data_IF_033220138453
#
_entry.id   IF_033220138453
#
_cell.length_a   1.000
_cell.length_b   1.000
_cell.length_c   1.000
_cell.angle_alpha   90.00
_cell.angle_beta   90.00
_cell.angle_gamma   90.00
#
_symmetry.space_group_name_H-M   'P 1'
#
loop_
_entity.id
_entity.type
_entity.pdbx_description
1 polymer ?
#
# COMPACT_ATOMS: atom_id res chain seq x y z
N UNK A 1 -9.09 -6.58 -22.87
CA UNK A 1 -7.95 -5.46 -21.47
C UNK A 1 -6.90 -4.73 -22.26
N UNK A 2 -6.46 -3.93 -21.42
CA UNK A 2 -5.48 -3.52 -22.17
C UNK A 2 -3.90 -3.60 -21.80
N UNK A 3 -3.27 -3.93 -22.39
CA UNK A 3 -1.79 -4.07 -22.62
C UNK A 3 -0.69 -2.94 -21.49
N UNK A 4 -0.28 -3.53 -20.66
CA UNK A 4 0.58 -2.49 -19.68
C UNK A 4 2.13 -2.38 -19.95
N UNK A 5 2.35 -2.85 -20.86
CA UNK A 5 3.42 -2.37 -21.80
C UNK A 5 3.19 -0.68 -22.87
N UNK A 6 1.83 -0.55 -23.28
CA UNK A 6 1.90 0.80 -23.68
C UNK A 6 2.21 2.18 -22.32
N UNK A 7 2.35 2.01 -21.41
CA UNK A 7 2.37 2.84 -20.18
C UNK A 7 4.10 3.21 -20.15
N UNK A 8 5.02 2.61 -20.78
CA UNK A 8 6.41 2.48 -20.75
C UNK A 8 6.57 3.34 -22.45
N UNK A 9 5.21 3.55 -22.89
CA UNK A 9 5.56 4.58 -24.47
C UNK A 9 6.06 5.51 -24.06
N UNK A 10 6.99 6.09 -25.56
CA UNK A 10 7.69 7.50 -25.40
C UNK A 10 6.98 8.43 -25.24
N UNK A 11 5.54 8.88 -25.23
CA UNK A 11 5.17 9.71 -24.75
C UNK A 11 4.08 9.27 -23.32
N UNK A 12 4.17 8.51 -22.77
CA UNK A 12 3.85 8.54 -21.31
C UNK A 12 5.43 8.36 -20.72
N UNK A 13 6.22 8.35 -21.04
CA UNK A 13 7.43 8.85 -20.51
C UNK A 13 7.86 10.34 -20.42
N UNK A 14 7.37 10.46 -21.63
CA UNK A 14 7.41 12.36 -21.81
C UNK A 14 6.32 13.20 -20.54
N UNK A 15 5.44 12.27 -20.19
CA UNK A 15 4.36 12.57 -19.58
C UNK A 15 5.01 12.67 -18.37
N UNK A 16 5.36 11.30 -17.67
CA UNK A 16 6.12 11.08 -16.23
C UNK A 16 7.27 12.62 -16.32
N UNK A 17 7.91 12.26 -17.48
CA UNK A 17 9.35 13.75 -17.05
C UNK A 17 8.25 14.90 -16.61
N UNK A 18 7.35 15.31 -17.63
CA UNK A 18 6.99 16.89 -17.26
C UNK A 18 6.31 17.03 -15.68
N UNK A 19 5.40 15.77 -15.24
CA UNK A 19 4.62 15.49 -14.12
C UNK A 19 5.84 15.33 -12.55
N UNK A 20 7.18 14.59 -13.23
CA UNK A 20 7.75 14.50 -12.00
C UNK A 20 8.24 16.25 -11.79
N UNK A 21 9.04 16.73 -13.00
CA UNK A 21 9.11 18.21 -12.54
C UNK A 21 8.41 19.27 -12.15
N UNK A 22 7.12 19.14 -12.57
CA UNK A 22 6.12 20.15 -12.04
C UNK A 22 6.01 19.68 -10.29
N UNK A 23 5.77 18.29 -9.98
CA UNK A 23 5.76 18.02 -8.57
C UNK A 23 7.28 18.46 -7.55
N UNK A 24 7.92 18.50 -8.47
CA UNK A 24 9.99 19.45 -7.58
C UNK A 24 9.22 20.80 -7.95
N UNK A 25 8.70 21.47 -8.70
CA UNK A 25 8.80 22.69 -8.48
C UNK A 25 7.52 23.45 -7.66
N UNK A 26 6.50 22.42 -7.64
CA UNK A 26 5.66 22.87 -6.45
C UNK A 26 6.06 22.54 -4.78
N UNK A 27 7.77 21.96 -5.24
CA UNK A 27 8.36 22.08 -3.89
C UNK A 27 8.35 20.70 -2.81
N UNK A 28 7.47 19.60 -4.10
CA UNK A 28 7.65 18.00 -3.32
C UNK A 28 9.23 17.69 -3.19
N UNK A 29 9.58 16.69 -1.81
CA UNK A 29 10.92 15.96 -2.50
C UNK A 29 10.32 14.40 -3.31
N UNK A 30 11.09 14.29 -4.38
CA UNK A 30 10.74 13.04 -5.12
C UNK A 30 11.44 12.28 -4.62
N UNK A 31 11.07 11.01 -4.84
CA UNK A 31 11.07 9.74 -4.47
C UNK A 31 10.54 8.49 -5.95
N UNK A 32 10.98 7.69 -6.06
CA UNK A 32 10.99 6.42 -7.18
C UNK A 32 9.60 6.08 -6.44
N UNK A 33 8.86 6.12 -5.14
CA UNK A 33 7.26 6.06 -5.20
C UNK A 33 6.53 7.32 -6.08
N UNK A 34 7.07 8.45 -5.92
CA UNK A 34 5.90 8.90 -7.05
C UNK A 34 6.60 8.40 -8.68
N UNK A 35 6.94 8.43 -9.48
CA UNK A 35 7.45 7.46 -10.46
C UNK A 35 6.27 6.66 -10.32
N UNK A 36 6.29 5.71 -9.70
CA UNK A 36 5.60 4.50 -9.32
C UNK A 36 4.29 4.93 -9.36
N UNK A 37 3.57 6.04 -8.80
CA UNK A 37 2.31 6.32 -8.76
C UNK A 37 1.53 6.92 -10.09
N UNK A 38 2.64 7.50 -10.94
CA UNK A 38 2.30 7.80 -12.07
C UNK A 38 2.01 6.56 -13.31
N UNK A 39 3.39 5.71 -12.92
CA UNK A 39 2.47 4.53 -13.74
C UNK A 39 1.41 3.58 -13.64
N UNK A 40 1.01 3.71 -12.22
CA UNK A 40 0.11 3.24 -11.61
C UNK A 40 -1.22 3.65 -11.91
N UNK A 41 -1.18 4.83 -11.76
CA UNK A 41 -2.15 5.74 -12.63
C UNK A 41 -2.66 5.82 -14.33
N UNK A 42 -1.27 5.22 -15.08
CA UNK A 42 -1.69 4.87 -16.19
C UNK A 42 -2.32 3.43 -16.29
N UNK A 43 -2.16 2.58 -15.41
CA UNK A 43 -2.10 1.33 -15.49
C UNK A 43 -3.85 1.25 -15.30
N UNK A 44 -4.29 1.94 -14.48
CA UNK A 44 -5.53 2.09 -13.79
C UNK A 44 -6.63 2.79 -14.69
N UNK A 45 -6.43 4.11 -15.71
CA UNK A 45 -6.52 5.22 -16.29
C UNK A 45 -6.30 5.38 -17.47
N UNK A 46 -7.47 6.01 -18.42
CA UNK A 46 -7.02 6.77 -19.81
C UNK A 46 -6.34 7.61 -20.07
N UNK A 47 -6.79 8.65 -18.81
CA UNK A 47 -6.27 10.46 -18.86
C UNK A 47 -5.33 9.98 -17.46
N UNK A 48 -4.84 11.26 -17.00
CA UNK A 48 -4.46 11.51 -15.73
C UNK A 48 -5.87 12.27 -15.08
N UNK A 49 -5.42 11.25 -13.87
CA UNK A 49 -6.68 11.53 -12.64
C UNK A 49 -5.98 12.52 -11.48
N UNK A 50 -7.13 13.84 -11.63
CA UNK A 50 -6.72 14.99 -10.52
C UNK A 50 -7.16 14.67 -9.09
N UNK A 51 -8.10 14.11 -8.74
CA UNK A 51 -8.78 13.67 -7.56
C UNK A 51 -7.57 13.63 -6.60
N UNK A 52 -7.77 13.80 -5.21
CA UNK A 52 -7.47 13.97 -4.25
C UNK A 52 -8.01 13.11 -2.92
N UNK A 53 -6.97 12.72 -2.07
CA UNK A 53 -7.68 12.32 -0.93
C UNK A 53 -8.72 13.24 -0.04
N UNK A 54 -8.42 14.33 0.15
CA UNK A 54 -9.41 15.25 0.52
C UNK A 54 -10.61 15.34 -0.47
N UNK A 55 -11.07 14.89 -1.56
CA UNK A 55 -11.96 15.31 -2.70
C UNK A 55 -13.24 13.95 -1.98
N UNK A 56 -12.63 12.73 -1.45
CA UNK A 56 -13.18 11.41 -1.08
C UNK A 56 -14.04 11.91 0.14
N UNK A 57 -14.04 12.87 0.84
CA UNK A 57 -15.45 13.56 1.70
C UNK A 57 -16.47 13.45 1.20
N UNK A 58 -16.91 13.78 -0.23
CA UNK A 58 -17.83 13.95 -1.25
C UNK A 58 -18.68 12.37 -0.99
N UNK A 59 -17.86 11.64 -1.20
CA UNK A 59 -18.27 10.08 -1.33
C UNK A 59 -19.16 9.68 0.03
N UNK A 60 -18.62 10.78 1.10
CA UNK A 60 -19.16 9.59 2.67
C UNK A 60 -19.89 10.80 3.56
N UNK A 61 -20.02 12.61 2.82
CA UNK A 61 -20.60 13.46 3.58
C UNK A 61 -22.12 13.54 4.13
N UNK A 62 -22.63 12.52 3.53
CA UNK A 62 -24.21 12.17 3.95
C UNK A 62 -24.37 10.15 4.59
N UNK A 63 -22.35 10.27 5.07
CA UNK A 63 -22.66 8.72 5.70
C UNK A 63 -23.46 7.63 4.64
N UNK A 64 -23.17 7.68 3.25
CA UNK A 64 -24.21 6.50 2.23
C UNK A 64 -22.80 6.01 1.99
N UNK A 65 -21.61 6.07 2.31
CA UNK A 65 -20.26 4.71 2.03
C UNK A 65 -20.01 4.91 3.56
N UNK A 66 -18.75 3.70 3.64
CA UNK A 66 -17.93 3.34 4.88
C UNK A 66 -16.95 4.63 4.67
N UNK A 67 -16.76 4.67 5.90
CA UNK A 67 -15.32 5.94 5.59
C UNK A 67 -13.77 5.13 5.04
N UNK A 68 -13.72 5.17 4.07
CA UNK A 68 -11.67 4.47 3.51
C UNK A 68 -11.13 5.26 4.63
N UNK A 69 -9.73 4.10 5.21
CA UNK A 69 -8.96 4.34 5.95
C UNK A 69 -7.69 3.87 5.14
N UNK A 70 -6.80 4.62 4.68
CA UNK A 70 -5.71 4.14 4.28
C UNK A 70 -4.50 3.81 5.45
N UNK A 71 -3.55 2.85 5.12
CA UNK A 71 -2.68 2.86 5.93
C UNK A 71 -1.08 2.54 5.56
N UNK A 72 -0.22 3.40 6.20
CA UNK A 72 1.59 3.18 5.56
C UNK A 72 2.60 2.81 7.35
N UNK A 73 3.74 2.64 7.09
CA UNK A 73 4.79 3.03 7.90
C UNK A 73 6.07 3.61 7.30
N UNK A 74 5.80 5.23 8.87
CA UNK A 74 6.59 5.33 8.74
C UNK A 74 7.69 4.63 9.49
N UNK A 75 9.14 4.73 8.57
CA UNK A 75 10.53 3.67 8.87
C UNK A 75 11.31 5.23 9.24
N UNK A 76 12.77 4.34 9.65
CA UNK A 76 13.80 5.50 9.35
C UNK A 76 15.01 4.29 9.34
N UNK A 77 15.41 5.61 8.08
CA UNK A 77 16.68 4.88 7.05
C UNK A 77 18.00 3.88 8.04
N UNK A 78 18.43 4.33 9.04
CA UNK A 78 19.43 4.03 9.91
C UNK A 78 18.81 2.54 10.76
N UNK A 79 17.38 2.01 10.94
CA UNK A 79 16.86 1.28 11.50
C UNK A 79 16.05 0.60 10.66
N UNK A 80 16.27 -1.06 11.16
CA UNK A 80 15.20 -1.85 9.84
C UNK A 80 14.01 -1.82 10.68
N UNK A 81 12.91 -2.25 9.55
CA UNK A 81 11.46 -1.89 9.82
C UNK A 81 11.35 -2.84 11.16
N UNK A 82 11.93 -3.55 11.46
CA UNK A 82 11.76 -4.30 12.77
C UNK A 82 11.98 -3.50 14.03
N UNK A 83 13.32 -2.75 13.73
CA UNK A 83 14.02 -1.91 14.59
C UNK A 83 13.21 -0.70 14.82
N UNK A 84 12.17 0.07 14.00
CA UNK A 84 11.86 0.82 14.17
C UNK A 84 10.56 0.74 13.20
N UNK A 85 9.45 0.91 13.66
CA UNK A 85 8.08 1.77 12.71
C UNK A 85 7.16 2.10 13.58
N UNK A 86 6.19 3.24 12.59
CA UNK A 86 5.20 3.46 13.23
C UNK A 86 3.91 3.69 12.67
N UNK A 87 2.84 3.49 12.57
CA UNK A 87 1.62 3.43 12.02
C UNK A 87 0.96 4.58 11.20
N UNK A 88 0.88 5.14 9.98
CA UNK A 88 0.49 6.51 9.73
C UNK A 88 -0.81 5.86 8.88
N UNK A 89 -2.26 6.57 9.48
CA UNK A 89 -3.47 6.88 9.37
C UNK A 89 -3.71 7.70 8.04
N UNK A 90 -4.53 7.49 7.26
CA UNK A 90 -5.02 8.23 6.13
C UNK A 90 -6.06 8.20 5.86
N UNK A 91 -6.69 9.00 6.17
CA UNK A 91 -8.81 9.58 6.48
C UNK A 91 -8.42 10.22 4.97
N UNK A 92 -9.75 10.57 4.54
CA UNK A 92 -10.10 12.28 3.72
C UNK A 92 -10.32 13.33 4.67
N UNK A 93 -10.48 13.59 5.82
CA UNK A 93 -10.60 14.42 6.56
C UNK A 93 -8.91 14.59 7.26
N UNK A 94 -8.29 13.49 7.73
CA UNK A 94 -7.13 13.73 8.63
C UNK A 94 -5.86 12.53 8.30
N UNK A 95 -4.89 12.95 8.56
CA UNK A 95 -3.32 12.22 8.27
C UNK A 95 -3.11 12.29 9.30
N UNK A 96 -2.21 11.36 10.41
CA UNK A 96 -1.39 11.25 11.35
C UNK A 96 -1.34 9.97 11.96
N UNK A 97 -0.65 10.11 13.31
CA UNK A 97 0.15 8.84 13.55
C UNK A 97 -0.34 8.55 14.97
N UNK A 98 -0.90 7.36 15.10
CA UNK A 98 -1.69 6.38 16.20
C UNK A 98 -1.09 6.29 17.23
N UNK A 99 0.03 6.45 17.12
CA UNK A 99 1.32 6.50 18.50
C UNK A 99 1.17 7.71 19.04
N UNK A 100 1.13 9.12 18.57
CA UNK A 100 1.54 10.04 19.11
C UNK A 100 -0.16 10.86 19.27
N UNK A 101 -1.14 10.52 18.61
CA UNK A 101 -2.32 11.24 18.76
C UNK A 101 -2.32 12.39 17.99
N UNK A 102 -1.59 12.64 16.69
CA UNK A 102 -1.10 13.79 16.50
C UNK A 102 -1.50 13.43 14.62
N UNK A 103 -2.22 14.48 14.22
CA UNK A 103 -3.23 14.35 13.05
C UNK A 103 -3.10 15.92 12.49
N UNK A 104 -3.03 15.55 10.98
CA UNK A 104 -3.07 17.25 10.25
C UNK A 104 -4.80 16.91 9.29
N UNK A 105 -4.76 17.88 8.62
CA UNK A 105 -6.25 17.84 7.77
C UNK A 105 -4.97 17.27 6.29
N UNK A 106 -5.96 16.58 6.06
CA UNK A 106 -5.68 15.58 4.89
C UNK A 106 -4.96 16.58 3.62
N UNK A 107 -5.47 17.68 3.55
CA UNK A 107 -5.03 18.35 2.19
C UNK A 107 -3.90 19.39 2.10
N UNK A 108 -3.11 18.93 3.90
CA UNK A 108 -1.85 20.01 4.19
C UNK A 108 -0.74 18.60 4.53
N UNK A 109 -1.10 17.55 4.02
CA UNK A 109 0.10 16.46 4.19
C UNK A 109 1.01 16.85 3.04
N UNK A 110 2.24 16.31 3.27
CA UNK A 110 2.92 16.97 2.26
C UNK A 110 3.77 18.47 2.85
N UNK A 111 3.04 19.58 3.52
CA UNK A 111 3.25 20.55 3.70
C UNK A 111 4.32 20.82 4.67
N UNK A 112 5.18 21.83 4.96
CA UNK A 112 6.22 21.95 5.90
C UNK A 112 5.20 22.73 7.34
N UNK A 113 6.01 21.95 8.23
CA UNK A 113 5.41 22.21 9.59
C UNK A 113 6.29 22.46 10.84
N UNK A 114 6.54 23.40 11.75
CA UNK A 114 7.09 23.53 12.92
C UNK A 114 6.27 24.02 13.87
N UNK A 115 6.57 23.04 15.41
CA UNK A 115 5.82 23.32 15.95
C UNK A 115 4.60 23.03 16.39
N UNK A 116 3.77 22.20 15.59
CA UNK A 116 2.48 21.89 15.01
C UNK A 116 1.52 23.68 14.38
N UNK A 117 2.92 24.15 13.42
CA UNK A 117 2.30 25.38 13.05
C UNK A 117 2.79 25.33 11.47
N UNK A 118 1.58 25.30 10.52
CA UNK A 118 1.95 25.11 9.11
C UNK A 118 2.33 26.27 8.48
N UNK A 119 3.85 26.01 8.41
CA UNK A 119 5.28 27.41 7.68
C UNK A 119 4.99 27.46 6.07
N UNK A 120 5.15 26.72 5.26
CA UNK A 120 4.89 26.41 4.33
C UNK A 120 3.82 25.44 3.91
N UNK A 121 2.78 25.50 3.17
CA UNK A 121 1.15 25.26 2.51
C UNK A 121 2.10 25.02 1.13
N UNK A 122 2.38 23.52 0.62
CA UNK A 122 2.60 22.76 -0.52
C UNK A 122 1.18 22.62 -1.03
N UNK A 123 0.62 22.18 -2.53
CA UNK A 123 -0.45 21.78 -2.86
C UNK A 123 -0.81 20.68 -2.35
N UNK A 124 -1.79 20.08 -2.59
CA UNK A 124 -2.07 18.77 -1.58
C UNK A 124 -2.12 17.49 -3.16
N UNK A 125 -1.21 16.30 -2.93
CA UNK A 125 -0.61 15.59 -4.23
C UNK A 125 -2.10 14.87 -3.84
N UNK A 126 -2.02 14.78 -6.11
CA UNK A 126 -3.53 13.56 -6.01
C UNK A 126 -2.93 12.00 -5.81
N UNK A 127 -4.02 11.50 -5.62
CA UNK A 127 -4.34 10.49 -5.34
C UNK A 127 -3.40 8.96 -5.79
N UNK A 128 -2.78 9.58 -7.15
CA UNK A 128 -2.27 8.41 -7.63
C UNK A 128 -0.52 8.42 -6.77
N UNK A 129 0.03 9.17 -6.31
CA UNK A 129 1.43 9.84 -5.76
C UNK A 129 0.90 8.95 -4.21
N UNK A 130 0.11 9.01 -3.19
CA UNK A 130 -0.23 8.46 -2.03
C UNK A 130 -0.52 6.81 -2.49
N UNK A 131 -1.03 6.41 -3.57
CA UNK A 131 -1.00 5.21 -3.94
C UNK A 131 0.11 4.91 -4.72
N UNK A 132 0.76 5.34 -5.05
CA UNK A 132 2.67 5.18 -5.25
C UNK A 132 2.95 4.73 -4.04
N UNK A 133 3.11 5.80 -2.63
CA UNK A 133 3.50 5.35 -1.05
C UNK A 133 2.67 4.01 -0.66
N UNK A 134 1.41 3.82 -1.00
CA UNK A 134 0.84 3.04 0.12
C UNK A 134 1.12 1.22 -0.70
N UNK A 135 1.69 1.44 -2.13
CA UNK A 135 2.01 0.45 -2.81
C UNK A 135 3.58 0.11 -3.08
N UNK A 136 4.08 1.06 -2.35
CA UNK A 136 5.98 0.37 -2.67
C UNK A 136 6.53 -0.04 -2.27
N UNK A 137 5.84 -1.38 -1.94
CA UNK A 137 6.39 -2.89 -2.14
C UNK A 137 6.31 -3.13 -3.54
N UNK A 138 5.87 -2.57 -4.22
CA UNK A 138 6.20 -3.24 -5.83
C UNK A 138 7.44 -2.33 -6.58
N UNK A 139 7.72 -1.61 -6.23
CA UNK A 139 8.50 -0.10 -7.13
C UNK A 139 9.86 -0.88 -7.42
N UNK A 140 10.16 -2.06 -6.15
CA UNK A 140 11.36 -2.72 -6.34
C UNK A 140 11.69 -3.75 -7.37
N UNK A 141 10.43 -4.86 -7.87
CA UNK A 141 10.34 -5.69 -8.37
C UNK A 141 9.47 -4.98 -9.57
N UNK A 142 8.99 -3.89 -9.66
CA UNK A 142 9.06 -2.73 -11.60
C UNK A 142 10.73 -2.84 -11.33
N UNK A 143 11.60 -2.13 -10.84
CA UNK A 143 12.86 -1.84 -10.77
C UNK A 143 13.34 -3.23 -11.62
N UNK A 144 13.30 -4.28 -10.85
CA UNK A 144 14.32 -5.95 -11.66
C UNK A 144 13.05 -5.83 -12.91
N UNK A 145 12.08 -6.01 -12.93
CA UNK A 145 11.68 -6.57 -14.17
C UNK A 145 12.10 -5.57 -15.66
N UNK A 146 11.86 -3.95 -15.21
CA UNK A 146 12.22 -3.10 -16.07
C UNK A 146 13.51 -3.32 -16.67
N UNK A 147 14.67 -3.64 -15.50
CA UNK A 147 16.15 -3.98 -16.06
C UNK A 147 15.68 -5.43 -16.87
N UNK A 148 15.12 -6.28 -16.74
CA UNK A 148 15.50 -7.44 -17.24
C UNK A 148 14.49 -7.71 -18.63
N UNK A 149 13.96 -6.30 -18.71
CA UNK A 149 13.09 -6.27 -20.04
C UNK A 149 13.85 -5.91 -21.34
N UNK A 150 14.71 -6.14 -21.67
CA UNK A 150 15.60 -6.63 -23.53
C UNK A 150 15.41 -5.49 -24.21
N UNK A 151 14.05 -4.81 -24.21
CA UNK A 151 12.91 -4.10 -24.64
C UNK A 151 13.17 -2.51 -24.71
N UNK A 152 13.86 -2.30 -23.34
CA UNK A 152 14.04 -1.25 -22.72
C UNK A 152 15.14 -0.46 -22.84
N UNK A 153 15.88 -0.83 -23.37
CA UNK A 153 16.87 0.12 -24.00
C UNK A 153 16.88 1.78 -24.22
N UNK A 154 15.76 2.28 -24.91
CA UNK A 154 15.30 3.41 -24.53
C UNK A 154 14.50 3.92 -23.53
N UNK A 155 14.22 3.14 -22.37
CA UNK A 155 14.29 3.70 -21.86
C UNK A 155 15.41 3.82 -20.86
N UNK A 156 16.33 3.07 -20.59
CA UNK A 156 17.43 3.00 -19.47
C UNK A 156 18.12 4.09 -20.28
N UNK A 157 18.53 3.89 -21.49
CA UNK A 157 19.38 4.88 -22.14
C UNK A 157 19.42 6.36 -22.00
N UNK A 158 17.59 6.68 -22.09
CA UNK A 158 17.09 7.91 -21.77
C UNK A 158 17.46 8.72 -21.08
N UNK A 159 17.09 7.57 -19.68
CA UNK A 159 17.11 8.19 -18.07
C UNK A 159 18.38 7.76 -17.23
N UNK A 160 19.63 7.06 -17.47
CA UNK A 160 20.72 6.32 -17.08
C UNK A 160 21.84 6.63 -17.39
N UNK A 161 21.83 6.90 -19.38
CA UNK A 161 23.19 7.77 -20.06
C UNK A 161 23.31 8.46 -20.13
N UNK A 162 24.61 9.05 -20.03
CA UNK A 162 24.71 10.51 -20.89
C UNK A 162 24.03 10.45 -22.47
N UNK A 163 23.69 11.01 -23.06
CA UNK A 163 23.21 11.35 -24.18
C UNK A 163 24.71 12.11 -25.47
N UNK A 164 24.74 10.92 -25.73
CA UNK A 164 26.38 11.17 -26.89
C UNK A 164 25.23 10.92 -28.26
N UNK A 165 25.92 11.92 -29.14
CA UNK A 165 25.60 12.04 -30.51
C UNK A 165 26.80 11.84 -31.22
N UNK A 166 27.14 11.22 -32.12
CA UNK A 166 28.20 11.11 -32.62
C UNK A 166 27.76 11.83 -34.47
N UNK A 167 28.80 12.75 -34.62
CA UNK A 167 28.65 13.80 -35.58
C UNK A 167 28.79 13.35 -36.72
N UNK A 168 28.75 12.00 -37.33
CA UNK A 168 29.50 11.79 -38.30
C UNK A 168 28.11 11.06 -39.06
N UNK A 169 26.99 11.36 -39.13
CA UNK A 169 25.67 10.43 -40.06
C UNK A 169 25.48 10.86 -40.81
N UNK A 170 25.39 12.19 -41.21
CA UNK A 170 25.22 13.06 -42.59
C UNK A 170 26.17 13.29 -43.35
N UNK A 171 26.97 12.36 -43.95
CA UNK A 171 27.68 11.92 -44.93
C UNK A 171 27.55 10.83 -45.75
N UNK A 172 27.64 10.99 -47.07
CA UNK A 172 27.37 9.79 -48.04
C UNK A 172 27.93 8.54 -47.82
N UNK A 173 27.60 7.19 -48.22
CA UNK A 173 28.98 6.09 -48.34
C UNK A 173 29.87 6.15 -48.98
N UNK A 174 30.47 7.23 -49.44
CA UNK A 174 31.77 7.03 -50.57
C UNK A 174 33.03 7.32 -50.39
N UNK A 175 33.71 7.55 -48.88
CA UNK A 175 34.58 7.54 -48.40
C UNK A 175 35.08 6.54 -47.68
N UNK A 176 36.63 6.08 -47.86
CA UNK A 176 36.65 4.32 -46.83
C UNK A 176 37.33 5.62 -45.34
N UNK A 177 37.02 5.14 -43.91
CA UNK A 177 36.80 5.18 -42.95
C UNK A 177 38.72 5.17 -42.51
N UNK A 178 39.55 6.18 -42.50
CA UNK A 178 40.60 6.49 -41.81
C UNK A 178 40.98 5.96 -40.12
N UNK A 179 41.86 4.81 -40.34
CA UNK A 179 41.62 3.96 -38.65
C UNK A 179 42.53 4.62 -37.69
N UNK A 180 43.21 6.14 -38.18
CA UNK A 180 43.10 6.88 -36.45
C UNK A 180 42.95 8.23 -36.37
N UNK A 181 41.27 8.25 -36.91
CA UNK A 181 40.56 9.47 -36.45
C UNK A 181 39.71 8.69 -34.95
N UNK A 182 40.08 9.33 -34.16
CA UNK A 182 38.97 9.05 -32.58
C UNK A 182 37.22 9.67 -33.47
N UNK A 183 36.55 9.41 -33.32
CA UNK A 183 35.14 9.73 -33.62
C UNK A 183 35.11 10.72 -32.92
N UNK A 184 34.46 11.76 -33.49
CA UNK A 184 34.33 13.76 -32.57
C UNK A 184 32.79 13.71 -32.12
N UNK A 185 32.76 12.74 -30.31
CA UNK A 185 31.57 12.62 -29.82
C UNK A 185 31.24 14.62 -29.23
N UNK A 186 29.81 14.60 -29.95
CA UNK A 186 28.97 15.72 -28.98
C UNK A 186 28.96 15.08 -27.63
N UNK A 187 29.66 15.77 -26.93
CA UNK A 187 29.05 15.50 -25.41
C UNK A 187 27.90 16.87 -25.12
N UNK A 188 27.12 16.89 -24.96
CA UNK A 188 25.82 17.74 -24.26
C UNK A 188 25.90 17.07 -23.05
N UNK A 189 26.13 18.06 -22.33
CA UNK A 189 25.68 18.03 -20.37
C UNK A 189 24.46 18.35 -19.81
N UNK A 190 24.34 17.07 -19.75
CA UNK A 190 22.17 16.80 -19.31
C UNK A 190 21.99 18.20 -18.38
N UNK A 191 20.97 18.50 -18.82
CA UNK A 191 20.39 19.83 -18.72
C UNK A 191 19.73 19.19 -16.96
N UNK A 192 19.68 19.61 -16.05
CA UNK A 192 19.14 19.44 -14.56
C UNK A 192 18.42 18.85 -14.54
N UNK A 193 17.70 18.84 -14.95
CA UNK A 193 16.31 18.07 -15.12
C UNK A 193 16.46 16.26 -15.51
N UNK A 194 17.61 15.95 -16.34
CA UNK A 194 17.60 14.50 -16.69
C UNK A 194 18.39 13.93 -15.01
N UNK A 195 19.35 15.07 -14.84
CA UNK A 195 20.42 14.65 -13.47
C UNK A 195 19.10 14.33 -12.47
N UNK A 196 18.00 15.01 -11.82
CA UNK A 196 17.17 14.92 -11.04
C UNK A 196 16.26 13.70 -11.33
N UNK A 197 15.68 13.25 -12.64
CA UNK A 197 15.17 11.48 -12.64
C UNK A 197 16.37 10.82 -12.57
N UNK A 198 17.39 10.74 -13.19
CA UNK A 198 18.23 9.93 -13.09
C UNK A 198 19.04 9.44 -11.60
N UNK A 199 18.89 10.88 -10.33
CA UNK A 199 18.57 10.97 -9.28
C UNK A 199 17.59 10.40 -8.40
N UNK A 200 15.95 10.53 -9.08
CA UNK A 200 14.90 9.71 -8.61
C UNK A 200 15.35 7.90 -8.70
N UNK A 201 15.72 7.73 -10.04
CA UNK A 201 16.23 6.40 -10.26
C UNK A 201 16.91 5.03 -9.88
N UNK A 202 17.80 6.50 -9.23
CA UNK A 202 19.42 5.76 -8.45
C UNK A 202 19.26 5.91 -6.91
N UNK A 203 17.97 6.58 -6.52
CA UNK A 203 17.84 6.60 -5.03
C UNK A 203 17.09 4.83 -4.86
N UNK A 204 17.03 5.18 -3.05
CA UNK A 204 16.48 3.88 -2.56
C UNK A 204 14.91 3.67 -2.87
N UNK A 205 14.59 3.27 -3.60
CA UNK A 205 13.35 2.76 -4.61
C UNK A 205 12.17 2.53 -3.48
N UNK A 206 12.16 1.98 -2.59
CA UNK A 206 11.11 1.52 -1.43
C UNK A 206 10.52 2.98 -0.76
N UNK A 207 11.03 3.75 -0.86
CA UNK A 207 10.80 4.57 0.63
C UNK A 207 10.41 6.38 -0.23
N UNK A 208 8.97 6.50 0.25
CA UNK A 208 8.39 7.95 -0.51
C UNK A 208 8.96 8.82 1.07
N UNK A 209 9.07 9.71 0.39
CA UNK A 209 9.90 11.26 1.77
C UNK A 209 9.00 12.31 1.55
N UNK A 210 8.46 12.72 2.61
CA UNK A 210 7.52 14.03 3.24
C UNK A 210 8.24 14.21 4.42
N UNK A 211 7.97 15.79 4.11
CA UNK A 211 7.88 16.77 5.64
C UNK A 211 7.59 16.13 6.66
N UNK A 212 8.31 16.26 7.59
CA UNK A 212 7.71 15.93 8.81
C UNK A 212 6.62 16.84 9.44
N UNK A 213 5.27 16.70 9.67
CA UNK A 213 4.21 17.60 10.21
C UNK A 213 4.50 17.53 11.69
N UNK A 214 5.27 16.28 12.61
CA UNK A 214 5.31 16.65 14.04
C UNK A 214 6.90 17.26 14.00
N UNK A 215 7.79 17.85 13.16
CA UNK A 215 8.75 19.26 13.19
C UNK A 215 8.45 19.87 14.36
N UNK A 216 9.62 20.10 15.43
CA UNK A 216 9.63 20.44 16.26
C UNK A 216 9.02 20.33 17.54
N UNK A 217 7.61 19.66 17.76
CA UNK A 217 6.65 18.67 18.99
C UNK A 217 7.83 18.28 19.45
N UNK A 218 7.45 18.65 20.83
CA UNK A 218 8.14 17.79 22.11
C UNK A 218 7.57 16.87 22.39
N UNK A 219 7.78 15.99 23.05
CA UNK A 219 6.78 14.62 24.16
C UNK A 219 7.36 15.39 25.67
N UNK A 220 5.85 15.11 25.93
CA UNK A 220 5.56 15.11 27.54
C UNK A 220 6.41 14.53 27.86
N UNK A 221 6.97 14.54 29.70
CA UNK A 221 7.55 13.79 30.15
C UNK A 221 7.30 12.71 30.85
N UNK A 222 5.92 12.70 30.69
CA UNK A 222 5.21 11.75 31.14
C UNK A 222 4.54 10.62 30.04
N UNK A 223 4.89 10.73 28.54
CA UNK A 223 4.00 10.24 27.66
C UNK A 223 4.35 8.49 27.79
N UNK A 224 5.13 7.93 28.57
CA UNK A 224 5.33 6.55 28.98
C UNK A 224 4.04 6.40 29.43
N UNK A 225 3.56 6.83 30.17
CA UNK A 225 2.52 6.47 31.08
C UNK A 225 1.32 6.74 30.30
N UNK A 226 0.96 7.44 29.15
CA UNK A 226 0.42 8.10 28.37
C UNK A 226 -0.72 6.16 27.63
N UNK A 227 -1.57 5.81 28.48
CA UNK A 227 -2.32 4.79 27.67
C UNK A 227 -2.01 4.49 26.06
N UNK A 228 -2.39 5.41 25.29
CA UNK A 228 -2.55 5.59 24.34
C UNK A 228 -0.98 5.22 23.50
N UNK A 229 0.02 6.32 23.88
CA UNK A 229 1.21 6.08 23.20
C UNK A 229 1.91 4.53 23.29
N UNK A 230 1.35 3.77 24.73
CA UNK A 230 2.12 2.97 25.38
C UNK A 230 1.29 1.74 24.70
N UNK A 231 -0.21 1.74 24.06
CA UNK A 231 -0.52 1.01 22.96
C UNK A 231 -0.19 0.67 21.63
N UNK A 232 0.82 1.97 21.30
CA UNK A 232 1.68 1.44 20.32
C UNK A 232 3.09 1.75 20.20
N UNK A 233 3.92 1.71 21.56
CA UNK A 233 4.82 1.32 21.72
C UNK A 233 5.37 -0.23 21.51
N UNK A 234 5.89 -0.04 20.33
CA UNK A 234 6.37 -0.91 19.61
C UNK A 234 7.87 -1.43 19.62
N UNK A 235 8.96 -0.61 20.22
CA UNK A 235 10.58 -0.43 19.48
C UNK A 235 10.87 0.16 20.93
N UNK A 236 12.00 -0.48 21.12
CA UNK A 236 13.02 0.25 22.73
C UNK A 236 13.44 1.66 22.45
N UNK A 237 13.57 2.04 20.92
CA UNK A 237 13.78 3.69 20.62
C UNK A 237 12.50 4.32 21.06
N UNK A 238 11.59 4.10 21.54
CA UNK A 238 10.30 4.38 22.08
C UNK A 238 10.35 4.95 23.32
N UNK A 239 11.42 4.86 24.50
CA UNK A 239 12.08 4.89 25.85
C UNK A 239 12.83 6.15 25.25
N UNK A 240 13.37 6.39 24.58
CA UNK A 240 14.26 7.68 24.18
C UNK A 240 13.65 8.44 23.46
N UNK A 241 13.00 10.09 23.99
CA UNK A 241 12.18 10.84 23.40
C UNK A 241 13.28 11.58 22.57
N UNK A 242 14.29 11.31 22.54
CA UNK A 242 15.21 12.05 21.20
C UNK A 242 15.46 11.61 20.00
N UNK A 243 15.21 10.39 19.56
CA UNK A 243 14.95 9.40 18.84
C UNK A 243 13.83 9.12 18.31
N UNK A 244 12.61 9.91 18.66
CA UNK A 244 10.88 10.06 18.16
C UNK A 244 11.05 10.73 17.10
N UNK A 245 10.96 11.89 17.33
CA UNK A 245 10.53 13.41 16.60
C UNK A 245 12.11 13.72 15.93
N UNK A 246 13.39 13.56 15.74
CA UNK A 246 14.42 14.14 15.50
C UNK A 246 14.40 14.20 13.52
N UNK A 247 14.12 13.37 13.08
CA UNK A 247 13.64 13.81 11.45
C UNK A 247 13.25 14.52 11.10
N UNK A 248 13.91 15.51 9.81
CA UNK A 248 13.06 16.31 9.17
C UNK A 248 11.51 16.28 8.27
N UNK A 249 12.53 14.71 7.78
CA UNK A 249 11.31 14.24 6.64
C UNK A 249 10.76 12.57 7.27
N UNK A 250 9.45 12.63 7.27
CA UNK A 250 8.71 11.14 7.30
C UNK A 250 9.36 10.03 6.03
N UNK A 251 9.95 9.03 6.03
CA UNK A 251 9.99 7.59 5.62
C UNK A 251 8.75 7.04 5.16
N UNK A 252 7.81 6.90 4.32
CA UNK A 252 6.92 6.39 4.50
C UNK A 252 7.04 5.00 3.48
N UNK A 253 6.43 4.05 4.24
CA UNK A 253 6.23 2.61 3.15
C UNK A 253 5.00 1.66 3.41
N UNK A 254 4.96 0.36 2.61
CA UNK A 254 3.62 -0.10 2.29
C UNK A 254 3.96 -0.82 4.00
N UNK A 255 2.99 -1.13 4.40
CA UNK A 255 2.82 -2.26 5.58
C UNK A 255 3.17 -3.47 5.06
N UNK A 256 3.18 -4.04 3.97
CA UNK A 256 3.31 -5.32 3.90
C UNK A 256 5.09 -5.71 4.00
N UNK A 257 5.96 -4.36 4.52
CA UNK A 257 7.43 -4.58 4.86
C UNK A 257 7.32 -4.96 6.17
N UNK A 258 6.09 -4.82 6.79
CA UNK A 258 6.12 -5.51 8.14
C UNK A 258 5.08 -6.72 8.40
N UNK A 259 3.72 -5.70 8.46
CA UNK A 259 2.83 -6.89 8.53
C UNK A 259 1.82 -7.11 7.14
N UNK A 260 1.34 -7.23 6.69
CA UNK A 260 -0.19 -7.33 5.57
C UNK A 260 -1.27 -7.22 6.24
N UNK A 261 -1.55 -6.25 7.08
CA UNK A 261 -2.59 -6.27 7.62
C UNK A 261 -3.01 -4.31 7.67
N UNK A 262 -4.81 -4.29 7.09
CA UNK A 262 -5.11 -2.97 7.73
C UNK A 262 -5.95 -3.07 9.44
N UNK A 263 -5.65 -3.35 9.73
CA UNK A 263 -6.61 -3.77 11.08
C UNK A 263 -6.13 -2.09 12.45
N UNK A 264 -4.65 -2.05 12.54
CA UNK A 264 -4.66 -1.41 13.44
C UNK A 264 -5.25 0.18 13.61
N UNK A 265 -5.61 0.79 12.54
CA UNK A 265 -6.69 2.14 12.82
C UNK A 265 -8.64 1.60 13.08
N UNK A 266 -8.34 0.49 12.89
CA UNK A 266 -9.97 -0.11 13.26
C UNK A 266 -9.63 -0.45 14.69
N UNK A 267 -8.37 -1.27 15.49
CA UNK A 267 -8.09 -1.18 17.07
C UNK A 267 -8.01 -0.15 17.79
N UNK A 268 -8.57 1.32 17.10
CA UNK A 268 -8.60 2.57 17.83
C UNK A 268 -9.62 1.98 18.69
N UNK A 269 -9.63 2.25 19.97
CA UNK A 269 -10.45 2.44 20.87
C UNK A 269 -12.09 3.48 21.11
N UNK A 270 -11.09 4.59 20.40
CA UNK A 270 -12.38 5.68 19.75
C UNK A 270 -13.65 5.26 18.91
N UNK A 271 -12.90 4.50 17.86
CA UNK A 271 -13.98 4.04 16.45
C UNK A 271 -14.47 2.34 16.97
N UNK A 272 -14.71 1.95 18.71
CA UNK A 272 -15.76 1.23 19.07
C UNK A 272 -16.30 0.43 17.84
N UNK A 273 -15.37 -0.70 17.24
CA UNK A 273 -15.30 -1.27 16.09
C UNK A 273 -15.90 -2.96 17.30
N UNK A 274 -16.96 -3.01 16.36
CA UNK A 274 -17.18 -4.50 16.99
C UNK A 274 -17.27 -5.54 16.07
N UNK A 275 -17.11 -5.48 15.14
CA UNK A 275 -17.22 -6.43 13.62
C UNK A 275 -16.01 -6.44 12.75
N UNK A 276 -15.15 -6.98 12.53
CA UNK A 276 -13.67 -6.71 11.47
C UNK A 276 -14.20 -8.41 10.59
N UNK A 277 -14.75 -7.39 9.29
CA UNK A 277 -14.20 -8.52 8.49
C UNK A 277 -13.68 -8.45 7.38
N UNK A 278 -12.49 -9.03 7.58
CA UNK A 278 -11.20 -9.48 7.62
C UNK A 278 -10.87 -10.24 6.19
N UNK A 279 -10.75 -9.47 5.38
CA UNK A 279 -10.36 -9.82 3.98
C UNK A 279 -9.09 -10.48 3.16
N UNK A 280 -8.53 -11.55 3.49
CA UNK A 280 -6.91 -11.60 3.23
C UNK A 280 -7.19 -12.09 1.85
N UNK A 281 -5.72 -11.31 0.91
CA UNK A 281 -5.40 -11.80 0.24
C UNK A 281 -4.23 -11.67 -0.22
N UNK A 282 -3.12 -12.02 1.00
CA UNK A 282 -1.72 -12.17 0.69
C UNK A 282 -1.13 -12.92 0.27
N UNK A 283 -0.12 -12.24 -0.81
CA UNK A 283 0.76 -13.68 -1.87
C UNK A 283 1.29 -14.82 -0.47
N UNK A 284 1.12 -16.08 -1.48
CA UNK A 284 2.13 -17.19 -0.62
C UNK A 284 1.03 -17.45 0.48
N UNK A 285 1.28 -17.93 1.70
CA UNK A 285 0.60 -17.81 3.06
C UNK A 285 -0.93 -16.99 3.38
N UNK A 286 -1.81 -17.56 3.58
CA UNK A 286 -3.22 -17.09 3.61
C UNK A 286 -3.23 -17.41 5.35
N UNK A 287 -2.14 -17.74 6.20
CA UNK A 287 -2.38 -17.58 7.42
C UNK A 287 -1.55 -16.86 8.49
N UNK A 288 -0.24 -16.51 8.03
CA UNK A 288 1.33 -16.43 8.18
C UNK A 288 0.19 -14.71 8.69
N UNK A 289 -0.07 -13.73 7.78
CA UNK A 289 -0.65 -12.32 8.23
C UNK A 289 -1.22 -12.44 9.02
N UNK A 290 -2.28 -13.44 9.76
CA UNK A 290 -3.08 -13.41 10.38
C UNK A 290 -2.53 -13.74 11.86
N UNK A 291 -1.67 -14.69 11.65
CA UNK A 291 -0.95 -15.32 12.69
C UNK A 291 0.10 -13.64 13.31
N UNK A 292 0.63 -13.40 12.72
CA UNK A 292 1.92 -12.49 13.18
C UNK A 292 0.67 -11.17 13.32
N UNK A 293 -0.17 -10.70 12.77
CA UNK A 293 -1.13 -9.83 13.41
C UNK A 293 -1.40 -9.81 14.92
N UNK A 294 -1.88 -10.99 15.05
CA UNK A 294 -3.00 -11.61 16.15
C UNK A 294 -1.40 -11.49 17.70
N UNK A 295 -0.57 -12.26 17.14
CA UNK A 295 0.84 -11.99 18.22
C UNK A 295 1.33 -10.92 18.33
N UNK A 296 1.61 -9.23 17.18
CA UNK A 296 1.70 -8.19 17.34
C UNK A 296 0.58 -7.50 18.54
N UNK A 297 -0.99 -7.94 18.22
CA UNK A 297 -1.44 -6.98 19.21
C UNK A 297 -1.77 -7.66 20.61
N UNK A 298 -1.41 -9.39 20.38
CA UNK A 298 -1.08 -9.67 21.92
C UNK A 298 0.02 -9.13 22.93
N UNK A 299 0.88 -8.92 21.87
CA UNK A 299 2.17 -8.09 22.63
C UNK A 299 2.17 -6.75 23.25
N UNK A 300 1.37 -6.02 22.20
CA UNK A 300 1.20 -4.57 22.48
C UNK A 300 -0.15 -4.20 23.59
N UNK A 301 -0.80 -5.38 23.83
CA UNK A 301 -1.65 -5.55 24.81
C UNK A 301 -3.18 -4.20 24.10
N UNK A 302 -3.20 -4.88 22.99
CA UNK A 302 -4.43 -4.66 22.15
C UNK A 302 -5.65 -5.79 22.42
N UNK A 303 -6.76 -5.62 22.73
CA UNK A 303 -7.79 -6.21 22.60
C UNK A 303 -8.18 -7.08 21.54
N UNK A 304 -8.08 -7.99 21.07
CA UNK A 304 -8.02 -8.70 19.55
C UNK A 304 -8.61 -10.32 19.72
N UNK A 305 -9.75 -11.17 19.02
CA UNK A 305 -9.92 -12.09 19.69
C UNK A 305 -8.99 -13.55 19.35
N UNK A 306 -8.74 -14.38 19.85
CA UNK A 306 -7.96 -15.14 19.65
C UNK A 306 -7.81 -16.00 18.37
N UNK A 307 -6.96 -16.16 17.30
CA UNK A 307 -7.10 -16.92 16.11
C UNK A 307 -6.60 -18.36 16.09
N UNK A 308 -7.24 -19.19 16.79
CA UNK A 308 -6.52 -20.11 16.78
C UNK A 308 -7.31 -20.54 15.58
N UNK A 309 -6.30 -21.44 14.55
CA UNK A 309 -6.93 -22.71 13.68
C UNK A 309 -6.13 -23.97 13.43
N UNK A 310 -7.37 -25.27 13.53
CA UNK A 310 -6.61 -26.36 13.94
C UNK A 310 -5.47 -26.79 13.10
N UNK A 311 -4.61 -27.91 13.10
CA UNK A 311 -3.81 -28.67 11.98
C UNK A 311 -4.40 -28.79 10.89
N UNK A 312 -5.75 -29.31 11.12
CA UNK A 312 -6.71 -29.45 9.72
C UNK A 312 -6.95 -28.15 8.80
N UNK A 313 -7.10 -27.17 9.74
CA UNK A 313 -7.66 -26.24 8.68
C UNK A 313 -6.79 -25.61 8.45
N UNK A 314 -5.51 -25.74 9.03
CA UNK A 314 -4.07 -25.22 8.49
C UNK A 314 -3.77 -25.93 7.07
N UNK A 315 -3.87 -27.80 6.82
CA UNK A 315 -4.02 -28.32 5.89
C UNK A 315 -4.69 -27.83 4.44
N UNK A 316 -6.47 -27.65 5.06
CA UNK A 316 -7.37 -27.39 4.32
C UNK A 316 -8.16 -26.09 4.37
N UNK A 317 -7.22 -25.09 4.24
CA UNK A 317 -8.35 -23.91 4.67
C UNK A 317 -9.90 -23.30 4.01
N UNK A 318 -10.81 -23.52 4.63
CA UNK A 318 -12.15 -23.14 4.00
C UNK A 318 -12.50 -21.96 4.34
N UNK A 319 -13.20 -21.16 3.30
CA UNK A 319 -13.28 -19.93 2.51
C UNK A 319 -13.92 -18.77 3.99
N UNK A 320 -14.25 -19.18 5.15
CA UNK A 320 -14.48 -18.13 6.42
C UNK A 320 -14.13 -19.20 7.64
N UNK A 321 -13.73 -18.57 8.47
CA UNK A 321 -13.93 -18.50 9.94
C UNK A 321 -13.94 -17.33 10.87
N UNK A 322 -15.13 -17.73 12.23
CA UNK A 322 -15.15 -16.90 12.82
C UNK A 322 -14.84 -16.85 13.98
N UNK A 323 -14.00 -15.75 14.80
CA UNK A 323 -13.04 -15.81 15.77
C UNK A 323 -14.28 -14.87 16.55
N UNK A 324 -14.62 -14.95 17.91
CA UNK A 324 -15.22 -14.63 18.86
C UNK A 324 -14.80 -14.41 20.49
N UNK A 325 -13.90 -15.45 20.94
CA UNK A 325 -13.14 -15.67 21.83
C UNK A 325 -11.83 -14.53 21.92
N UNK A 326 -12.45 -14.33 23.38
CA UNK A 326 -11.35 -12.91 23.45
C UNK A 326 -11.15 -12.42 25.38
N UNK A 327 -10.10 -12.24 25.95
CA UNK A 327 -10.04 -12.23 27.20
C UNK A 327 -10.90 -10.86 27.55
N UNK A 328 -11.16 -10.01 26.47
CA UNK A 328 -11.75 -8.81 27.13
C UNK A 328 -12.87 -8.70 26.14
N UNK A 329 -13.86 -7.88 26.74
CA UNK A 329 -15.11 -7.77 26.15
C UNK A 329 -15.27 -6.35 24.73
N UNK A 330 -13.97 -6.06 25.17
CA UNK A 330 -13.30 -4.93 23.84
C UNK A 330 -12.83 -5.18 22.56
N UNK A 331 -12.57 -6.53 22.30
CA UNK A 331 -12.13 -7.17 21.65
C UNK A 331 -13.28 -7.05 20.24
N UNK A 332 -13.11 -6.64 19.14
CA UNK A 332 -13.90 -7.26 18.02
C UNK A 332 -14.11 -8.73 17.97
N UNK A 333 -15.39 -9.24 17.05
CA UNK A 333 -15.55 -10.09 16.25
C UNK A 333 -14.47 -10.57 15.49
N UNK A 334 -14.19 -11.45 14.73
CA UNK A 334 -13.20 -11.13 13.67
C UNK A 334 -13.69 -12.48 13.12
N UNK A 335 -14.45 -11.96 11.42
CA UNK A 335 -14.79 -12.57 10.16
C UNK A 335 -13.92 -12.90 9.85
N UNK A 336 -12.75 -13.96 9.55
CA UNK A 336 -11.64 -14.31 8.69
C UNK A 336 -11.90 -14.82 7.20
N UNK A 337 -11.79 -14.49 6.13
CA UNK A 337 -11.56 -14.47 4.74
C UNK A 337 -10.38 -15.08 3.81
N UNK A 338 -9.95 -16.63 4.11
CA UNK A 338 -8.24 -16.15 3.15
C UNK A 338 -9.07 -16.31 1.96
N UNK A 339 -8.02 -16.14 0.95
CA UNK A 339 -8.23 -16.34 -0.45
C UNK A 339 -8.04 -17.69 -0.73
N UNK A 340 -8.89 -18.34 -1.00
CA UNK A 340 -8.86 -20.03 -1.12
C UNK A 340 -9.79 -20.50 -2.07
N UNK A 341 -9.62 -21.07 -3.02
CA UNK A 341 -10.18 -22.07 -4.15
C UNK A 341 -10.74 -23.45 -3.56
N UNK A 342 -11.76 -23.48 -2.58
CA UNK A 342 -12.16 -24.61 -2.06
C UNK A 342 -13.94 -25.39 -2.47
N UNK A 343 -14.57 -24.61 -2.22
CA UNK A 343 -16.08 -25.32 -2.33
C UNK A 343 -16.24 -24.68 -3.76
N UNK A 344 -15.86 -23.44 -4.47
CA UNK A 344 -15.86 -22.73 -5.39
C UNK A 344 -15.86 -23.72 -6.95
N UNK A 345 -14.69 -24.95 -6.58
CA UNK A 345 -14.44 -25.58 -7.62
C UNK A 345 -15.43 -26.99 -8.13
N UNK A 346 -16.14 -26.60 -7.46
CA UNK A 346 -17.86 -27.61 -7.06
C UNK A 346 -18.97 -26.65 -7.66
N UNK A 347 -18.89 -26.00 -7.17
CA UNK A 347 -20.27 -25.08 -6.59
C UNK A 347 -20.01 -23.90 -8.10
N UNK A 348 -20.95 -23.30 -8.47
CA UNK A 348 -20.97 -21.89 -9.18
C UNK A 348 -21.57 -20.85 -8.64
N UNK A 349 -22.87 -21.26 -7.65
CA UNK A 349 -23.31 -20.05 -6.40
C UNK A 349 -23.47 -20.88 -5.38
N UNK A 350 -24.02 -20.35 -3.67
CA UNK A 350 -24.16 -21.50 -2.89
C UNK A 350 -25.36 -22.16 -3.52
N UNK A 351 -25.11 -23.67 -3.29
CA UNK A 351 -25.65 -24.48 -3.35
C UNK A 351 -26.27 -25.40 -4.72
N UNK A 352 -25.62 -24.79 -5.59
CA UNK A 352 -25.73 -25.17 -6.81
C UNK A 352 -24.34 -25.48 -7.42
N UNK A 353 -24.29 -26.87 -8.02
CA UNK A 353 -23.43 -27.70 -8.82
C UNK A 353 -22.90 -27.37 -10.07
N UNK A 354 -21.93 -26.79 -10.34
CA UNK A 354 -21.67 -26.83 -11.90
C UNK A 354 -21.63 -28.51 -12.57
N UNK A 355 -21.98 -28.16 -14.03
CA UNK A 355 -21.90 -28.89 -14.81
C UNK A 355 -20.51 -29.63 -15.15
N UNK A 356 -20.57 -30.67 -15.59
CA UNK A 356 -19.48 -31.02 -16.32
C UNK A 356 -18.39 -30.01 -17.07
N UNK A 357 -19.30 -29.66 -18.06
CA UNK A 357 -18.77 -28.71 -18.83
C UNK A 357 -18.16 -26.77 -18.49
N UNK A 358 -18.96 -26.98 -17.08
CA UNK A 358 -19.03 -25.26 -16.57
C UNK A 358 -17.22 -25.54 -15.33
N UNK A 359 -16.74 -26.76 -15.35
CA UNK A 359 -15.35 -27.21 -13.82
C UNK A 359 -14.45 -26.43 -14.38
N UNK A 360 -13.85 -26.15 -15.51
CA UNK A 360 -12.88 -25.01 -15.69
C UNK A 360 -12.95 -23.67 -14.99
N UNK A 361 -14.23 -23.70 -15.04
CA UNK A 361 -14.34 -21.99 -14.44
C UNK A 361 -14.27 -22.14 -13.06
N UNK A 362 -14.00 -22.88 -12.27
CA UNK A 362 -14.34 -23.48 -11.35
C UNK A 362 -12.63 -23.41 -10.49
N UNK A 363 -12.11 -23.28 -11.02
CA UNK A 363 -10.65 -23.25 -10.50
C UNK A 363 -9.84 -22.45 -11.09
N UNK A 364 -9.44 -21.97 -9.82
CA UNK A 364 -8.29 -20.66 -9.37
C UNK A 364 -7.51 -20.92 -9.04
N UNK A 365 -5.66 -20.75 -9.70
CA UNK A 365 -4.86 -21.29 -8.76
C UNK A 365 -4.31 -20.17 -8.05
N UNK A 366 -5.17 -19.36 -6.96
CA UNK A 366 -4.55 -18.71 -5.60
C UNK A 366 -3.43 -19.42 -4.53
N UNK A 367 -3.25 -19.99 -4.76
CA UNK A 367 -2.27 -21.07 -3.66
C UNK A 367 -0.91 -20.98 -4.44
N UNK A 368 -0.54 -21.18 -5.73
CA UNK A 368 0.86 -21.32 -6.03
C UNK A 368 1.21 -19.81 -5.84
N UNK A 369 2.29 -19.82 -5.77
CA UNK A 369 3.53 -18.52 -5.64
C UNK A 369 4.41 -18.67 -6.52
N UNK A 370 4.33 -19.46 -7.77
CA UNK A 370 5.69 -19.16 -8.95
C UNK A 370 5.17 -19.05 -10.18
N UNK A 371 3.91 -20.27 -10.17
CA UNK A 371 2.86 -20.08 -11.57
C UNK A 371 1.72 -19.52 -11.40
N UNK A 372 1.36 -18.68 -10.92
CA UNK A 372 -0.08 -18.25 -10.61
C UNK A 372 -0.32 -17.02 -11.44
N UNK A 373 -1.46 -17.31 -12.33
CA UNK A 373 -1.63 -16.23 -12.61
C UNK A 373 -1.78 -14.71 -11.68
N UNK A 374 -2.30 -14.84 -10.54
CA UNK A 374 -2.18 -13.87 -9.29
C UNK A 374 -1.42 -13.99 -9.07
N UNK A 375 -0.26 -14.25 -9.01
CA UNK A 375 1.16 -13.69 -8.12
C UNK A 375 1.11 -12.34 -8.03
N UNK A 376 1.73 -11.50 -6.63
CA UNK A 376 2.00 -10.60 -6.40
C UNK A 376 2.56 -9.56 -7.66
N UNK A 377 3.58 -10.13 -8.15
CA UNK A 377 4.23 -9.07 -9.09
C UNK A 377 3.22 -9.41 -10.75
N UNK A 378 2.59 -10.11 -10.85
CA UNK A 378 1.37 -10.04 -12.19
C UNK A 378 0.62 -8.69 -12.19
N UNK A 379 0.98 -8.01 -12.88
CA UNK A 379 -0.25 -6.32 -13.38
C UNK A 379 -0.55 -6.45 -14.28
N UNK A 380 -0.90 -7.38 -15.16
CA UNK A 380 -1.80 -8.58 -16.46
C UNK A 380 -2.14 -8.96 -16.44
N UNK A 381 -3.91 -9.55 -16.16
CA UNK A 381 -4.75 -10.38 -16.55
C UNK A 381 -5.47 -10.26 -17.86
N UNK A 382 -5.19 -11.68 -17.96
CA UNK A 382 -6.63 -12.31 -19.30
C UNK A 382 -7.61 -11.92 -18.68
N UNK A 383 -8.78 -11.33 -19.40
CA UNK A 383 -10.20 -11.61 -18.68
C UNK A 383 -10.86 -12.73 -18.06
N UNK A 384 -10.65 -14.04 -18.53
CA UNK A 384 -10.54 -15.03 -18.13
C UNK A 384 -10.32 -15.52 -16.48
N UNK A 385 -9.15 -15.20 -16.42
CA UNK A 385 -8.53 -15.19 -14.47
C UNK A 385 -8.94 -14.14 -14.28
N UNK A 386 -9.22 -12.81 -14.45
CA UNK A 386 -9.64 -11.57 -14.24
C UNK A 386 -10.97 -12.06 -13.31
N UNK A 387 -11.87 -12.88 -14.21
CA UNK A 387 -13.08 -12.96 -14.16
C UNK A 387 -13.37 -14.10 -13.01
N UNK A 388 -12.47 -15.25 -13.41
CA UNK A 388 -12.76 -15.90 -12.55
C UNK A 388 -12.13 -15.74 -10.93
N UNK A 389 -11.11 -15.01 -10.57
CA UNK A 389 -10.88 -14.15 -9.42
C UNK A 389 -12.12 -13.38 -8.57
N UNK A 390 -12.22 -12.76 -9.28
CA UNK A 390 -13.47 -12.13 -9.13
C UNK A 390 -15.15 -12.92 -8.55
N UNK A 391 -15.35 -14.05 -9.43
CA UNK A 391 -16.34 -15.18 -9.29
C UNK A 391 -15.99 -15.52 -7.78
N UNK A 392 -14.40 -15.91 -7.60
CA UNK A 392 -14.17 -16.89 -6.59
C UNK A 392 -14.62 -16.03 -5.58
N UNK A 393 -13.76 -14.77 -5.31
CA UNK A 393 -14.61 -14.05 -4.17
C UNK A 393 -15.44 -13.42 -3.86
N UNK A 394 -16.63 -13.28 -4.99
CA UNK A 394 -17.82 -13.26 -4.48
C UNK A 394 -18.38 -13.90 -4.40
N UNK A 395 -18.37 -15.62 -4.71
CA UNK A 395 -18.81 -17.02 -4.03
C UNK A 395 -18.14 -17.01 -2.64
N UNK A 396 -17.09 -17.07 -2.29
CA UNK A 396 -16.73 -17.21 -0.70
C UNK A 396 -17.29 -16.11 -0.32
N UNK A 397 -17.65 -15.05 -0.12
CA UNK A 397 -18.52 -13.56 0.61
C UNK A 397 -20.04 -14.84 0.54
N UNK A 398 -20.66 -14.98 -0.28
CA UNK A 398 -22.03 -15.46 -0.44
C UNK A 398 -22.40 -16.66 -0.07
N UNK A 399 -21.26 -17.34 -0.24
CA UNK A 399 -21.53 -18.96 0.45
C UNK A 399 -21.10 -18.84 2.54
N UNK A 400 -20.65 -17.81 2.49
CA UNK A 400 -20.49 -17.57 4.07
C UNK A 400 -21.74 -16.42 4.94
N UNK A 401 -22.61 -16.09 3.73
CA UNK A 401 -23.56 -14.92 4.16
C UNK A 401 -24.31 -15.42 5.89
N UNK A 402 -24.35 -16.61 6.06
CA UNK A 402 -24.68 -17.50 7.43
C UNK A 402 -24.10 -16.70 8.33
N UNK A 403 -22.74 -16.83 8.34
CA UNK A 403 -21.51 -16.68 9.41
C UNK A 403 -21.61 -14.99 9.42
N UNK A 404 -21.82 -14.09 8.57
CA UNK A 404 -21.68 -12.91 8.57
C UNK A 404 -22.97 -12.30 9.24
N UNK A 405 -24.22 -13.08 9.00
CA UNK A 405 -25.37 -12.95 9.77
C UNK A 405 -25.25 -13.13 11.72
N UNK A 406 -24.80 -13.89 11.68
CA UNK A 406 -24.47 -14.62 12.75
C UNK A 406 -23.40 -13.32 14.06
N UNK A 407 -22.59 -13.39 13.12
CA UNK A 407 -21.71 -12.36 13.72
C UNK A 407 -22.28 -11.29 14.22
N UNK A 408 -23.14 -10.75 13.04
CA UNK A 408 -24.03 -9.20 13.59
C UNK A 408 -24.84 -9.29 14.12
N UNK A 409 -25.44 -11.06 14.61
CA UNK A 409 -26.43 -10.84 16.01
C UNK A 409 -25.82 -11.03 17.41
N UNK A 410 -24.69 -11.75 17.30
CA UNK A 410 -23.58 -11.50 18.26
C UNK A 410 -22.85 -10.45 18.71
N UNK A 411 -22.89 -9.43 17.52
CA UNK A 411 -22.58 -8.10 18.07
C UNK A 411 -23.87 -7.12 18.82
N UNK A 412 -24.75 -7.32 17.88
CA UNK A 412 -26.32 -6.41 18.45
C UNK A 412 -26.02 -7.33 20.33
N UNK A 413 -26.13 -8.58 20.38
CA UNK A 413 -26.60 -9.26 21.45
C UNK A 413 -25.37 -8.47 23.04
N UNK A 414 -24.46 -8.48 22.24
CA UNK A 414 -22.84 -7.80 23.46
C UNK A 414 -23.27 -6.45 23.42
N UNK A 415 -23.79 -5.86 22.67
CA UNK A 415 -24.18 -3.87 23.10
C UNK A 415 -25.33 -4.18 23.42
N UNK A 416 -26.69 -4.91 23.79
CA UNK A 416 -27.42 -4.71 24.39
C UNK A 416 -26.67 -5.22 26.03
N UNK A 417 -26.15 -6.19 26.80
CA UNK A 417 -25.47 -6.43 28.06
C UNK A 417 -25.15 -5.39 28.14
N UNK A 418 -23.89 -4.68 27.19
CA UNK A 418 -23.25 -3.43 27.98
C UNK A 418 -24.46 -2.57 28.21
N UNK A 419 -25.12 -1.97 27.23
CA UNK A 419 -26.52 -0.88 27.93
C UNK A 419 -26.96 -1.13 29.07
N UNK A 420 -27.25 -2.39 29.40
CA UNK A 420 -27.93 -2.81 30.47
C UNK A 420 -26.81 -2.65 31.63
N UNK A 421 -25.54 -3.19 31.86
CA UNK A 421 -24.81 -2.98 32.92
C UNK A 421 -24.12 -1.29 32.66
N UNK A 422 -24.81 -0.04 31.80
CA UNK A 422 -24.32 1.01 32.29
C UNK A 422 -25.33 1.78 32.61
N UNK A 423 -26.43 0.89 32.54
CA UNK A 423 -27.72 1.89 33.16
C UNK A 423 -27.99 1.77 34.84
N UNK A 424 -27.20 1.11 35.24
CA UNK A 424 -27.19 0.71 36.95
C UNK A 424 -25.41 0.74 37.14
#
# INVERSE_FOLDING_TARGET
MKNKLCCFSGDHLKYYEKEILNRYDEGHKLSFADLWGLILESMFHDEPDPHKLSDQRQAINLGQNPLPIYLSLNVKKRYSTLDFKEWVEFTPYEVGFLKYGAFINAENFGSEFYMGHLMKKIPESRLCFMQGMWSNIYSQNLLDALYLAEHSEDFWHKWTRPRMYEIEEDIPPLLPKRPYVQPTRLFIPNGSVSDVIRDVITLRPVVACFPNFLKGLQLNNKYLENNRFSMWKDTILDCNPSHLIDSEYLELVDTAFFINTSCPPLLRPERQVDIIIHLNYSGGSQTLPLDLSTRYYHEQGIPFPKTVLTEEDRKHLKECYLFDDAESPKAPILLYFPLVCDTFQKYKSPGVERSPSEMDDGYADVTSTIFSPYATGILQYSEENFNKLINLTHYNILNNEHMILQALRTAIERKKQQNFHSSF
#
